data_IF_088281560412
#
_entry.id   IF_088281560412
#
_cell.length_a   1.000
_cell.length_b   1.000
_cell.length_c   1.000
_cell.angle_alpha   90.00
_cell.angle_beta   90.00
_cell.angle_gamma   90.00
#
_symmetry.space_group_name_H-M   'P 1'
#
loop_
_entity.id
_entity.type
_entity.pdbx_description
1 polymer ?
#
# COMPACT_ATOMS: atom_id res chain seq x y z
N UNK A 1 -54.42 76.24 9.70
CA UNK A 1 -54.10 75.27 10.21
C UNK A 1 -52.94 73.93 9.06
N UNK A 2 -51.70 74.32 9.20
CA UNK A 2 -50.54 74.56 9.73
C UNK A 2 -49.33 74.26 9.13
N UNK A 3 -48.54 74.99 9.22
CA UNK A 3 -46.75 74.56 9.21
C UNK A 3 -46.07 73.43 7.73
N UNK A 4 -45.67 74.24 6.97
CA UNK A 4 -44.07 73.87 7.52
C UNK A 4 -43.25 72.99 6.86
N UNK A 5 -41.75 73.34 6.12
CA UNK A 5 -40.65 72.97 5.75
C UNK A 5 -40.46 71.42 5.25
N UNK A 6 -39.82 71.30 4.37
CA UNK A 6 -38.12 71.92 4.28
C UNK A 6 -37.11 70.31 4.85
N UNK A 7 -36.38 70.01 3.84
CA UNK A 7 -35.15 69.77 3.79
C UNK A 7 -35.34 67.97 3.27
N UNK A 8 -34.00 67.11 2.90
CA UNK A 8 -33.11 67.35 2.02
C UNK A 8 -32.23 66.20 2.12
N UNK A 9 -31.46 65.92 0.74
CA UNK A 9 -30.66 65.48 0.64
C UNK A 9 -29.72 64.51 0.97
N UNK A 10 -29.72 62.98 1.14
CA UNK A 10 -28.49 61.90 0.92
C UNK A 10 -28.49 61.11 0.01
N UNK A 11 -28.19 60.96 -1.03
CA UNK A 11 -26.77 60.33 -1.54
C UNK A 11 -26.63 59.38 -0.64
N UNK A 12 -25.90 58.44 -1.90
CA UNK A 12 -24.76 57.17 -2.41
C UNK A 12 -25.32 55.51 -1.71
N UNK A 13 -25.46 55.05 -2.38
CA UNK A 13 -25.10 53.05 -1.71
C UNK A 13 -25.58 52.50 -2.29
N UNK A 14 -24.87 51.83 -3.24
CA UNK A 14 -24.71 50.42 -3.92
C UNK A 14 -24.89 49.28 -2.48
N UNK A 15 -26.33 49.00 -2.81
CA UNK A 15 -26.49 47.80 -1.81
C UNK A 15 -25.47 46.47 -1.53
N UNK A 16 -24.35 47.03 -0.48
CA UNK A 16 -24.13 45.15 -0.74
C UNK A 16 -24.43 44.21 -0.47
N UNK A 17 -24.87 42.95 -1.05
CA UNK A 17 -25.28 42.06 -1.11
C UNK A 17 -24.05 41.18 -0.02
N UNK A 18 -24.61 40.90 0.79
CA UNK A 18 -24.09 39.91 1.73
C UNK A 18 -24.06 38.34 0.79
N UNK A 19 -23.20 37.61 0.45
CA UNK A 19 -23.57 36.03 0.25
C UNK A 19 -22.57 35.69 1.72
N UNK A 20 -22.96 34.56 2.26
CA UNK A 20 -22.40 33.96 3.15
C UNK A 20 -21.65 32.98 3.16
N UNK A 21 -20.21 33.37 2.88
CA UNK A 21 -19.27 32.87 3.07
C UNK A 21 -19.70 31.65 4.63
N UNK A 22 -19.86 30.43 3.95
CA UNK A 22 -20.04 29.19 4.49
C UNK A 22 -18.79 29.24 5.08
N UNK A 23 -17.91 29.03 6.69
CA UNK A 23 -17.15 28.63 7.12
C UNK A 23 -16.97 27.38 6.55
N UNK A 24 -15.39 26.88 6.50
CA UNK A 24 -15.38 25.39 6.71
C UNK A 24 -13.42 24.95 6.61
N UNK A 25 -12.70 25.71 7.06
CA UNK A 25 -11.71 25.35 7.60
C UNK A 25 -11.47 24.14 8.19
N UNK A 26 -11.64 23.11 8.00
CA UNK A 26 -11.88 21.87 8.77
C UNK A 26 -10.08 20.82 8.69
N UNK A 27 -9.81 21.68 9.44
CA UNK A 27 -8.07 21.45 9.57
C UNK A 27 -7.73 19.90 10.26
N UNK A 28 -8.08 18.83 10.09
CA UNK A 28 -8.07 17.63 10.66
C UNK A 28 -6.04 17.22 11.19
N UNK A 29 -6.01 18.75 12.07
CA UNK A 29 -4.78 18.03 13.06
C UNK A 29 -4.62 17.15 13.78
N UNK A 30 -4.57 15.94 13.85
CA UNK A 30 -4.55 15.51 14.98
C UNK A 30 -4.90 15.04 16.55
N UNK A 31 -6.28 14.27 16.67
CA UNK A 31 -6.48 13.73 17.77
C UNK A 31 -5.61 13.68 18.83
N UNK A 32 -4.29 14.94 19.44
CA UNK A 32 -3.75 14.01 20.54
C UNK A 32 -4.35 14.77 21.54
N UNK A 33 -5.15 13.74 22.52
CA UNK A 33 -5.65 13.83 23.45
C UNK A 33 -4.83 14.48 24.55
N UNK A 34 -4.93 15.86 24.79
CA UNK A 34 -4.13 16.38 25.68
C UNK A 34 -5.44 17.05 26.95
N UNK A 35 -5.13 16.58 27.70
CA UNK A 35 -6.24 16.75 28.95
C UNK A 35 -5.50 17.93 30.01
N UNK A 36 -6.39 18.74 29.71
CA UNK A 36 -5.85 20.24 30.28
C UNK A 36 -5.48 20.26 32.05
N UNK A 37 -5.76 19.34 32.68
CA UNK A 37 -5.64 18.71 34.28
C UNK A 37 -4.12 18.39 34.17
N UNK A 38 -3.63 17.93 33.49
CA UNK A 38 -2.38 17.43 33.36
C UNK A 38 -0.95 18.47 33.47
N UNK A 39 -1.72 19.50 33.56
CA UNK A 39 -0.44 20.55 32.94
C UNK A 39 -0.14 21.59 34.47
N UNK A 40 1.46 20.57 34.68
CA UNK A 40 2.36 21.71 35.94
C UNK A 40 2.81 22.11 35.13
N UNK A 41 3.04 23.83 35.54
CA UNK A 41 3.83 24.81 35.18
C UNK A 41 5.31 24.45 35.91
N UNK A 42 5.16 23.59 36.83
CA UNK A 42 6.45 23.33 37.40
C UNK A 42 7.45 22.23 37.14
N UNK A 43 6.56 20.97 36.34
CA UNK A 43 7.42 20.27 35.66
C UNK A 43 9.01 20.80 34.60
N UNK A 44 9.97 20.30 34.39
CA UNK A 44 10.92 20.55 33.72
C UNK A 44 10.73 19.84 32.10
N UNK A 45 10.47 20.32 31.19
CA UNK A 45 10.14 19.45 29.92
C UNK A 45 11.82 18.92 29.28
N UNK A 46 12.72 18.83 29.71
CA UNK A 46 13.87 18.27 29.76
C UNK A 46 14.87 17.86 30.55
N UNK A 47 14.97 16.72 30.46
CA UNK A 47 15.73 16.03 31.49
C UNK A 47 17.53 16.19 30.88
N UNK A 48 18.66 16.34 31.47
CA UNK A 48 20.19 16.94 31.51
C UNK A 48 20.42 15.69 30.47
N UNK A 49 20.10 14.50 31.25
CA UNK A 49 20.72 13.28 30.82
C UNK A 49 19.81 12.77 28.61
N UNK A 50 19.47 12.78 28.50
CA UNK A 50 18.94 12.51 27.37
C UNK A 50 19.39 13.47 25.53
N UNK A 51 20.47 13.91 25.81
CA UNK A 51 21.45 14.74 24.89
C UNK A 51 22.32 13.71 24.54
N UNK A 52 21.87 13.40 23.07
CA UNK A 52 23.25 12.55 22.56
C UNK A 52 24.55 13.24 22.20
N UNK A 53 25.38 13.24 22.52
CA UNK A 53 26.72 13.94 21.87
C UNK A 53 27.21 13.29 20.92
N UNK A 54 27.37 14.13 19.60
CA UNK A 54 28.49 13.40 18.87
C UNK A 54 29.33 14.45 18.25
N UNK A 55 30.33 14.09 19.01
CA UNK A 55 31.87 15.04 19.00
C UNK A 55 32.61 14.27 17.29
N UNK A 56 32.30 15.18 16.24
CA UNK A 56 33.50 15.22 15.27
C UNK A 56 35.29 14.95 15.73
N UNK A 57 35.76 14.21 15.22
CA UNK A 57 37.09 13.98 15.21
C UNK A 57 38.03 13.93 13.63
N UNK A 58 38.36 14.99 12.97
CA UNK A 58 38.68 14.81 11.50
C UNK A 58 40.40 13.92 11.59
N UNK A 59 40.80 13.61 10.32
CA UNK A 59 42.01 13.18 9.72
C UNK A 59 42.87 12.20 9.84
N UNK A 60 43.01 11.22 9.10
CA UNK A 60 44.29 11.12 8.63
C UNK A 60 44.34 9.99 7.05
N UNK A 61 45.36 10.53 5.92
CA UNK A 61 45.70 10.17 4.76
C UNK A 61 45.98 9.23 4.87
N UNK A 62 45.98 8.42 3.36
CA UNK A 62 46.15 7.20 2.68
C UNK A 62 45.85 6.88 1.34
N UNK A 63 46.94 6.87 0.69
CA UNK A 63 46.76 6.60 -0.81
C UNK A 63 45.78 5.46 -1.41
N UNK A 64 45.93 5.42 -3.06
CA UNK A 64 45.06 4.18 -3.26
C UNK A 64 45.92 3.41 -4.53
N UNK A 65 45.17 1.81 -4.33
CA UNK A 65 45.57 1.16 -5.42
C UNK A 65 44.55 1.14 -6.59
N UNK A 66 45.10 0.33 -7.65
CA UNK A 66 44.37 0.34 -9.11
C UNK A 66 43.02 -0.15 -8.99
N UNK A 67 41.80 0.23 -9.80
CA UNK A 67 41.09 -0.40 -10.63
C UNK A 67 41.20 -2.01 -11.30
N UNK A 68 39.61 -2.68 -11.12
CA UNK A 68 39.60 -3.70 -11.78
C UNK A 68 38.41 -4.00 -11.87
N UNK A 69 37.30 -3.54 -13.42
CA UNK A 69 36.13 -4.10 -13.03
C UNK A 69 35.90 -5.34 -13.29
N UNK A 70 34.67 -5.60 -12.56
CA UNK A 70 33.76 -6.63 -12.66
C UNK A 70 33.23 -7.31 -13.62
N UNK A 71 33.07 -7.93 -14.60
CA UNK A 71 32.35 -8.39 -15.72
C UNK A 71 30.57 -7.74 -15.63
N UNK A 72 30.35 -6.96 -16.46
CA UNK A 72 28.44 -7.00 -16.28
C UNK A 72 27.98 -8.23 -17.14
N UNK A 73 27.22 -9.07 -15.66
CA UNK A 73 26.24 -10.15 -15.74
C UNK A 73 25.42 -9.40 -15.10
N UNK A 74 24.49 -8.46 -15.81
CA UNK A 74 23.33 -8.39 -15.02
C UNK A 74 22.25 -9.32 -16.26
N UNK A 75 21.57 -10.24 -15.35
CA UNK A 75 20.57 -11.00 -16.08
C UNK A 75 19.85 -9.95 -16.93
N UNK A 76 19.67 -9.54 -18.10
CA UNK A 76 18.62 -9.16 -18.92
C UNK A 76 17.79 -10.50 -19.04
N UNK A 77 16.38 -10.36 -18.20
CA UNK A 77 15.47 -10.82 -18.15
C UNK A 77 14.34 -10.41 -18.78
N UNK A 78 15.11 -9.94 -19.83
CA UNK A 78 13.68 -9.27 -20.94
C UNK A 78 12.33 -10.47 -20.92
N UNK A 79 11.20 -9.32 -20.78
CA UNK A 79 9.84 -9.89 -20.92
C UNK A 79 9.32 -9.24 -22.07
N UNK A 80 9.33 -10.65 -22.92
CA UNK A 80 8.39 -10.57 -24.22
C UNK A 80 6.57 -11.09 -23.78
N UNK A 81 5.99 -9.99 -23.93
CA UNK A 81 4.57 -10.46 -24.22
C UNK A 81 3.48 -9.47 -23.16
N UNK A 82 2.77 -8.53 -24.27
CA UNK A 82 1.80 -7.82 -24.40
C UNK A 82 1.15 -7.34 -23.34
N UNK A 83 1.76 -6.93 -22.29
CA UNK A 83 1.12 -5.95 -21.37
C UNK A 83 1.64 -4.84 -20.69
N UNK A 84 1.62 -3.51 -20.72
CA UNK A 84 2.75 -2.19 -20.57
C UNK A 84 2.71 -2.52 -19.45
N UNK A 85 4.21 -2.52 -19.07
CA UNK A 85 5.14 -2.96 -17.91
C UNK A 85 4.38 -2.43 -16.66
N UNK A 86 4.43 -3.11 -15.33
CA UNK A 86 4.14 -3.03 -14.05
C UNK A 86 5.62 -2.69 -13.51
N UNK A 87 5.93 -1.64 -13.77
CA UNK A 87 7.73 -1.18 -13.17
C UNK A 87 7.45 -1.43 -11.89
N UNK A 88 8.34 -2.68 -11.86
CA UNK A 88 8.82 -3.22 -10.68
C UNK A 88 9.99 -2.15 -10.08
N UNK A 89 9.64 -1.15 -8.93
CA UNK A 89 10.50 -0.23 -8.58
C UNK A 89 11.35 -0.33 -7.20
N UNK A 90 12.71 -0.17 -7.34
CA UNK A 90 13.41 -0.63 -6.40
C UNK A 90 12.82 -0.01 -5.32
N UNK A 91 13.53 -0.44 -3.57
CA UNK A 91 12.89 0.10 -2.22
C UNK A 91 13.61 1.64 -2.35
N UNK A 92 14.53 1.78 -3.11
CA UNK A 92 15.41 3.23 -2.53
C UNK A 92 14.23 4.46 -3.37
N UNK A 93 13.87 3.84 -4.81
CA UNK A 93 13.40 4.64 -5.42
C UNK A 93 12.12 5.30 -4.86
N UNK A 94 11.02 3.88 -4.34
CA UNK A 94 9.77 4.13 -3.61
C UNK A 94 10.30 5.32 -2.41
N UNK A 95 10.88 5.56 -1.77
CA UNK A 95 10.96 5.92 -0.86
C UNK A 95 10.97 7.66 -0.78
N UNK A 96 11.29 8.32 -1.77
CA UNK A 96 11.10 9.57 -2.33
C UNK A 96 10.11 10.10 -3.35
N UNK A 97 10.20 9.76 -4.52
CA UNK A 97 9.65 10.33 -5.93
C UNK A 97 8.43 10.07 -6.08
N UNK A 98 7.51 8.96 -4.93
CA UNK A 98 6.57 8.80 -5.38
C UNK A 98 5.16 8.98 -3.78
N UNK A 99 6.08 9.39 -2.54
CA UNK A 99 5.34 9.83 -1.91
C UNK A 99 4.39 10.28 -1.99
N UNK A 100 4.40 11.23 -2.63
CA UNK A 100 3.32 12.33 -3.52
C UNK A 100 1.93 12.06 -4.05
N UNK A 101 2.15 10.28 -4.68
CA UNK A 101 0.77 9.39 -4.98
C UNK A 101 -0.03 8.97 -4.49
N UNK A 102 -1.26 9.88 -5.21
CA UNK A 102 -2.37 9.25 -3.96
C UNK A 102 -2.34 7.47 -4.10
N UNK A 103 -2.45 7.08 -3.04
CA UNK A 103 -3.02 5.64 -2.45
C UNK A 103 -4.21 4.69 -2.95
N UNK A 104 -4.66 3.99 -3.56
CA UNK A 104 -5.52 3.60 -3.58
C UNK A 104 -5.76 1.87 -3.44
N UNK A 105 -6.48 1.43 -2.37
CA UNK A 105 -6.47 0.10 -1.56
C UNK A 105 -8.07 -0.74 -2.06
N UNK A 106 -7.82 -1.86 -2.46
CA UNK A 106 -9.31 -2.77 -3.06
C UNK A 106 -10.45 -3.01 -2.49
N UNK A 107 -10.17 -2.48 -0.95
CA UNK A 107 -11.14 -2.24 -0.15
C UNK A 107 -11.75 -1.08 -0.60
N UNK A 108 -11.36 0.15 -1.29
CA UNK A 108 -12.20 1.23 -1.21
C UNK A 108 -13.34 1.09 -2.26
N UNK A 109 -13.29 -0.23 -2.97
CA UNK A 109 -14.46 -0.33 -4.00
C UNK A 109 -15.09 -1.97 -3.37
N UNK A 110 -14.68 -2.44 -2.41
CA UNK A 110 -15.65 -3.20 -2.06
C UNK A 110 -17.11 -3.44 -1.41
N UNK A 111 -17.60 -4.43 -2.11
CA UNK A 111 -19.45 -4.57 -2.04
C UNK A 111 -19.17 -4.95 -0.60
N UNK A 112 -18.40 -6.01 0.09
CA UNK A 112 -19.05 -6.41 1.40
C UNK A 112 -18.36 -5.45 2.43
N UNK A 113 -18.31 -4.41 2.23
CA UNK A 113 -17.60 -3.59 3.32
C UNK A 113 -18.21 -2.20 2.88
N UNK A 114 -18.58 -1.95 4.49
CA UNK A 114 -19.49 -0.22 4.43
C UNK A 114 -18.48 1.00 4.79
N UNK A 115 -18.95 1.83 3.99
CA UNK A 115 -18.20 3.60 4.39
C UNK A 115 -17.23 3.36 5.56
N UNK A 116 -17.75 3.24 6.90
CA UNK A 116 -17.10 2.95 8.09
C UNK A 116 -15.53 1.96 8.17
N UNK A 117 -16.00 0.73 7.32
CA UNK A 117 -14.93 -0.18 7.36
C UNK A 117 -13.96 0.18 6.04
N UNK A 118 -14.50 1.01 5.16
CA UNK A 118 -12.99 1.05 4.10
C UNK A 118 -13.61 1.57 2.85
N UNK A 119 -14.66 1.02 2.80
CA UNK A 119 -15.18 1.33 1.20
C UNK A 119 -15.53 2.93 0.57
N UNK A 120 -14.69 3.73 -0.30
CA UNK A 120 -14.79 5.08 -0.88
C UNK A 120 -16.01 5.01 -1.68
N UNK A 121 -16.66 4.10 -2.63
CA UNK A 121 -17.26 4.11 -3.36
C UNK A 121 -18.78 4.35 -2.88
N UNK A 122 -19.52 4.72 -3.55
CA UNK A 122 -21.36 4.27 -3.52
C UNK A 122 -21.36 2.69 -3.63
N UNK A 123 -22.55 2.20 -3.00
CA UNK A 123 -23.04 0.77 -2.90
C UNK A 123 -22.88 0.17 -4.25
N UNK A 124 -23.73 1.02 -5.01
CA UNK A 124 -24.17 0.96 -6.50
C UNK A 124 -23.17 0.73 -7.42
N UNK A 125 -21.88 1.27 -6.87
CA UNK A 125 -20.61 1.31 -7.85
C UNK A 125 -20.11 0.00 -7.32
N UNK A 126 -19.78 -0.59 -5.90
CA UNK A 126 -19.54 -1.45 -5.38
C UNK A 126 -19.25 -2.78 -6.14
N UNK A 127 -18.02 -3.34 -5.79
CA UNK A 127 -17.89 -4.78 -6.83
C UNK A 127 -17.65 -5.97 -5.86
N UNK A 128 -17.95 -6.96 -6.12
CA UNK A 128 -17.69 -7.92 -5.39
C UNK A 128 -15.95 -8.41 -5.20
N UNK A 129 -15.37 -8.98 -4.25
CA UNK A 129 -13.99 -9.14 -4.59
C UNK A 129 -13.15 -8.37 -5.37
N UNK A 130 -13.10 -6.83 -5.02
CA UNK A 130 -12.01 -6.41 -5.48
C UNK A 130 -10.98 -6.90 -5.74
N UNK A 131 -9.51 -6.72 -6.45
CA UNK A 131 -8.10 -6.90 -6.31
C UNK A 131 -7.39 -5.67 -7.38
N UNK A 132 -6.68 -5.95 -6.51
CA UNK A 132 -5.69 -4.30 -6.73
C UNK A 132 -4.99 -4.63 -8.35
N UNK A 133 -5.08 -5.82 -8.64
CA UNK A 133 -4.32 -6.17 -10.16
C UNK A 133 -5.30 -5.73 -11.32
N UNK A 134 -6.43 -5.71 -10.46
CA UNK A 134 -7.42 -4.95 -11.78
C UNK A 134 -7.76 -3.77 -11.49
N UNK A 135 -7.87 -3.08 -10.54
CA UNK A 135 -7.61 -1.48 -10.37
C UNK A 135 -6.00 -1.05 -11.07
N UNK A 136 -5.16 -1.44 -11.13
CA UNK A 136 -3.84 -1.46 -12.16
C UNK A 136 -4.28 -1.22 -13.56
N UNK A 137 -5.09 -2.37 -13.84
CA UNK A 137 -5.60 -2.73 -15.05
C UNK A 137 -6.88 -1.25 -15.85
N UNK A 138 -7.37 -1.20 -14.75
CA UNK A 138 -8.20 -0.05 -15.20
C UNK A 138 -7.65 1.30 -15.59
N UNK A 139 -6.41 1.39 -14.52
CA UNK A 139 -5.83 3.07 -14.37
C UNK A 139 -5.06 2.78 -15.54
N UNK A 140 -4.68 1.66 -15.90
CA UNK A 140 -3.39 1.99 -17.04
C UNK A 140 -4.04 2.23 -17.87
N UNK A 141 -5.16 1.16 -18.48
CA UNK A 141 -6.01 1.51 -19.67
C UNK A 141 -6.51 3.14 -19.93
N UNK A 142 -6.58 3.84 -18.91
CA UNK A 142 -6.64 5.14 -19.13
C UNK A 142 -5.89 5.97 -18.88
N UNK A 143 -4.47 5.50 -19.27
CA UNK A 143 -3.23 6.25 -19.17
C UNK A 143 -2.59 7.25 -17.84
N UNK A 144 -3.14 6.85 -16.75
CA UNK A 144 -2.59 7.24 -15.37
C UNK A 144 -1.21 6.17 -15.12
N UNK A 145 -0.45 7.00 -14.64
CA UNK A 145 1.15 6.63 -14.27
C UNK A 145 0.90 6.07 -12.59
N UNK A 146 1.00 4.54 -13.00
CA UNK A 146 0.95 3.88 -11.73
C UNK A 146 1.97 3.38 -11.12
N UNK A 147 1.82 2.80 -9.77
CA UNK A 147 2.65 2.26 -9.15
C UNK A 147 2.34 0.88 -8.13
N UNK A 148 2.42 -0.28 -8.24
CA UNK A 148 1.87 -1.42 -7.85
C UNK A 148 3.14 -2.07 -6.48
N UNK A 149 1.86 -1.91 -5.65
CA UNK A 149 2.89 -2.63 -4.48
C UNK A 149 1.70 -3.69 -3.95
N UNK A 150 2.56 -5.11 -4.55
CA UNK A 150 2.02 -6.38 -4.65
C UNK A 150 1.03 -6.62 -2.86
N UNK A 151 2.71 -6.52 -1.90
CA UNK A 151 2.60 -6.81 -0.77
C UNK A 151 1.56 -6.12 0.34
N UNK A 152 1.40 -4.90 0.49
CA UNK A 152 0.97 -3.73 1.07
C UNK A 152 -0.32 -4.00 1.29
N UNK A 153 -1.37 -4.53 2.77
CA UNK A 153 -2.61 -3.74 2.75
C UNK A 153 -2.79 -3.14 3.50
N UNK A 154 -4.33 -2.90 3.30
CA UNK A 154 -4.74 -1.40 4.22
C UNK A 154 -5.18 -2.12 5.76
N UNK A 155 -5.14 -1.22 6.70
CA UNK A 155 -4.85 -2.05 7.59
C UNK A 155 -6.55 -2.28 8.62
N UNK A 156 -7.35 -1.82 7.93
CA UNK A 156 -8.66 -2.60 7.40
C UNK A 156 -9.15 -3.92 6.77
N UNK A 157 -7.94 -3.79 6.47
CA UNK A 157 -8.13 -4.99 4.59
C UNK A 157 -7.09 -5.85 5.38
N UNK A 158 -6.32 -6.92 5.82
CA UNK A 158 -5.22 -7.48 6.32
C UNK A 158 -4.93 -8.52 5.10
N UNK A 159 -6.34 -9.21 4.81
CA UNK A 159 -6.34 -10.22 3.87
C UNK A 159 -6.98 -9.95 2.47
N UNK A 160 -6.88 -9.07 2.05
CA UNK A 160 -6.74 -8.48 0.98
C UNK A 160 -5.78 -7.49 0.24
N UNK A 161 -4.40 -8.23 0.45
CA UNK A 161 -3.57 -7.75 0.12
C UNK A 161 -3.56 -6.65 -1.55
N UNK A 162 -2.26 -5.23 -1.47
CA UNK A 162 -2.51 -4.59 -2.66
C UNK A 162 -2.34 -3.36 -2.75
N UNK A 163 -1.83 -2.47 -2.59
CA UNK A 163 -1.78 -1.01 -3.04
C UNK A 163 -1.18 -0.71 -4.41
N UNK A 164 -2.50 0.49 -4.94
CA UNK A 164 -1.49 1.14 -6.21
C UNK A 164 -1.34 2.82 -5.81
N UNK A 165 -0.19 3.45 -6.03
CA UNK A 165 0.25 4.47 -6.24
C UNK A 165 -0.48 5.03 -7.61
N UNK A 166 -1.08 6.49 -7.62
CA UNK A 166 -1.12 6.63 -8.74
C UNK A 166 -0.82 8.21 -8.78
N UNK A 167 -0.24 9.06 -9.87
CA UNK A 167 0.04 10.25 -9.68
C UNK A 167 -1.20 11.13 -10.30
N UNK A 168 -1.95 11.36 -9.21
CA UNK A 168 -3.22 12.36 -9.89
C UNK A 168 -3.19 13.88 -10.19
N UNK A 169 -2.41 14.65 -9.10
CA UNK A 169 -1.57 15.89 -9.18
C UNK A 169 -0.12 16.04 -9.52
N UNK A 170 0.22 16.72 -9.99
CA UNK A 170 1.83 16.85 -10.03
C UNK A 170 1.93 18.82 -9.69
N UNK A 171 2.54 19.45 -8.36
CA UNK A 171 2.78 19.91 -8.10
C UNK A 171 1.65 20.96 -7.98
N UNK A 172 0.00 20.52 -7.35
CA UNK A 172 -0.50 20.74 -7.40
C UNK A 172 -1.50 20.90 -8.38
N UNK A 173 -1.41 20.79 -9.54
CA UNK A 173 -2.24 20.82 -10.99
C UNK A 173 -2.92 18.97 -11.33
N UNK A 174 -3.88 19.25 -11.74
CA UNK A 174 -4.05 17.73 -12.18
C UNK A 174 -3.31 17.34 -13.75
N UNK A 175 -2.63 15.59 -13.06
CA UNK A 175 -1.92 15.50 -14.44
C UNK A 175 -2.34 14.64 -15.39
N UNK A 176 -3.78 14.49 -14.99
CA UNK A 176 -4.89 13.82 -16.32
C UNK A 176 -5.75 14.72 -16.90
N UNK A 177 -5.90 14.53 -18.02
CA UNK A 177 -6.92 15.68 -18.77
C UNK A 177 -8.22 16.00 -18.36
N UNK A 178 -9.12 14.05 -18.48
CA UNK A 178 -10.42 14.11 -17.70
C UNK A 178 -10.72 14.59 -16.62
N UNK A 179 -9.75 13.47 -15.37
CA UNK A 179 -10.14 13.29 -14.16
C UNK A 179 -9.14 14.18 -13.31
N UNK A 180 -9.58 15.18 -12.41
CA UNK A 180 -9.00 16.25 -12.02
C UNK A 180 -9.36 15.54 -10.77
N UNK A 181 -10.53 14.91 -9.84
CA UNK A 181 -10.37 14.87 -8.72
C UNK A 181 -10.14 12.88 -8.08
N UNK A 182 -10.20 12.60 -7.05
CA UNK A 182 -9.81 11.45 -6.60
C UNK A 182 -11.08 10.43 -6.63
N UNK A 183 -12.34 11.50 -6.62
CA UNK A 183 -13.71 10.79 -6.54
C UNK A 183 -14.18 10.43 -7.88
N UNK A 184 -13.71 11.26 -9.09
CA UNK A 184 -13.91 11.25 -10.66
C UNK A 184 -13.24 9.47 -10.57
N UNK A 185 -11.71 9.37 -10.14
CA UNK A 185 -10.88 8.70 -10.89
C UNK A 185 -11.56 6.90 -10.13
N UNK A 186 -11.74 7.18 -8.57
CA UNK A 186 -13.15 6.09 -8.03
C UNK A 186 -13.99 5.58 -8.88
N UNK A 187 -15.00 6.78 -9.45
CA UNK A 187 -16.05 5.97 -10.17
C UNK A 187 -15.74 5.54 -11.25
N UNK A 188 -14.86 6.10 -11.85
CA UNK A 188 -14.33 5.05 -13.32
C UNK A 188 -13.11 4.08 -12.94
N UNK A 189 -12.86 3.57 -12.25
CA UNK A 189 -11.85 2.53 -11.61
C UNK A 189 -13.02 1.57 -11.13
N UNK A 190 -14.97 2.26 -10.42
CA UNK A 190 -15.43 1.32 -10.18
C UNK A 190 -16.11 0.95 -10.93
N UNK A 191 -16.55 1.57 -12.04
CA UNK A 191 -17.46 1.49 -13.24
C UNK A 191 -16.25 0.07 -14.09
N UNK A 192 -14.97 0.25 -14.22
CA UNK A 192 -14.04 -0.58 -15.25
C UNK A 192 -14.32 -2.20 -14.56
N UNK A 193 -14.15 -2.26 -13.20
CA UNK A 193 -14.47 -3.39 -12.30
C UNK A 193 -15.61 -3.63 -12.24
N UNK A 194 -17.05 -3.62 -12.66
CA UNK A 194 -17.77 -3.95 -13.08
C UNK A 194 -18.38 -4.18 -14.30
N UNK A 195 -17.31 -3.79 -15.56
CA UNK A 195 -17.49 -4.43 -16.86
C UNK A 195 -16.27 -5.49 -17.11
N UNK A 196 -15.86 -5.59 -15.40
CA UNK A 196 -14.49 -6.98 -15.52
C UNK A 196 -14.54 -7.46 -14.01
N UNK A 197 -15.68 -8.39 -14.23
CA UNK A 197 -15.82 -8.74 -12.62
C UNK A 197 -14.79 -9.81 -12.48
N UNK A 198 -14.20 -9.83 -10.98
CA UNK A 198 -13.35 -10.54 -10.50
C UNK A 198 -13.94 -12.19 -10.65
N UNK A 199 -12.98 -13.34 -11.19
CA UNK A 199 -13.54 -14.36 -11.45
C UNK A 199 -11.97 -15.55 -10.21
N UNK A 200 -12.58 -16.59 -10.10
CA UNK A 200 -11.94 -17.41 -9.64
C UNK A 200 -10.39 -17.65 -9.64
N UNK A 201 -9.92 -17.33 -11.40
CA UNK A 201 -8.81 -17.32 -12.11
C UNK A 201 -8.18 -16.08 -11.78
N UNK A 202 -8.87 -14.85 -11.93
CA UNK A 202 -7.79 -13.95 -12.05
C UNK A 202 -6.88 -13.41 -10.87
N UNK A 203 -6.89 -14.16 -9.96
CA UNK A 203 -5.62 -14.06 -8.90
C UNK A 203 -4.33 -15.27 -9.50
N UNK A 204 -4.35 -15.94 -10.48
CA UNK A 204 -3.39 -16.52 -11.02
C UNK A 204 -2.37 -15.81 -12.37
N UNK A 205 -3.94 -14.52 -12.65
CA UNK A 205 -2.26 -14.01 -13.72
C UNK A 205 -1.73 -12.93 -12.87
N UNK A 206 -1.79 -12.89 -11.53
CA UNK A 206 -0.45 -12.13 -10.79
C UNK A 206 0.60 -13.15 -11.13
N UNK A 207 1.82 -12.93 -11.94
CA UNK A 207 3.00 -13.89 -12.08
C UNK A 207 4.05 -12.95 -11.32
N UNK A 208 4.39 -13.39 -10.24
CA UNK A 208 5.86 -13.17 -9.58
C UNK A 208 6.60 -13.98 -10.55
N UNK A 209 7.87 -13.09 -10.67
CA UNK A 209 9.13 -13.40 -11.56
C UNK A 209 9.70 -14.38 -10.83
N UNK A 210 10.08 -16.11 -11.00
CA UNK A 210 10.61 -17.22 -9.99
C UNK A 210 9.66 -17.69 -9.42
N UNK A 211 8.37 -17.75 -9.35
CA UNK A 211 7.33 -18.54 -8.17
C UNK A 211 6.46 -19.66 -9.00
N UNK A 212 6.44 -20.87 -8.76
CA UNK A 212 5.93 -21.71 -9.16
C UNK A 212 4.44 -21.29 -8.99
N UNK A 213 3.44 -21.27 -10.04
CA UNK A 213 2.27 -21.15 -10.57
C UNK A 213 1.55 -22.16 -10.23
N UNK A 214 0.23 -22.43 -9.27
CA UNK A 214 -0.70 -23.55 -9.23
C UNK A 214 -1.40 -23.21 -10.68
N UNK A 215 -2.06 -23.89 -11.19
CA UNK A 215 -2.66 -24.29 -12.54
C UNK A 215 -4.30 -23.90 -12.21
N UNK A 216 -4.64 -24.20 -10.56
CA UNK A 216 -5.71 -24.45 -10.35
C UNK A 216 -5.71 -23.41 -9.32
N UNK A 217 -7.03 -22.67 -9.30
CA UNK A 217 -7.25 -21.00 -8.35
C UNK A 217 -7.36 -21.38 -6.94
N UNK A 218 -6.94 -21.38 -5.51
CA UNK A 218 -7.03 -21.78 -4.39
C UNK A 218 -8.25 -21.81 -3.84
N UNK A 219 -8.37 -22.83 -3.14
CA UNK A 219 -9.89 -23.03 -2.48
C UNK A 219 -10.21 -21.47 -1.74
N UNK A 220 -11.28 -21.22 -1.61
CA UNK A 220 -11.90 -20.25 -0.87
C UNK A 220 -10.95 -20.30 0.79
N UNK A 221 -10.79 -19.51 1.30
CA UNK A 221 -10.47 -19.15 2.50
C UNK A 221 -11.12 -19.93 3.56
N UNK A 222 -11.03 -20.31 4.60
CA UNK A 222 -11.64 -21.10 5.69
C UNK A 222 -11.75 -19.70 6.41
N UNK A 223 -12.83 -18.49 6.59
CA UNK A 223 -13.29 -17.75 7.43
C UNK A 223 -14.32 -18.03 8.62
N UNK A 224 -13.55 -17.72 9.67
CA UNK A 224 -14.24 -18.03 10.94
C UNK A 224 -15.55 -16.84 10.87
N UNK A 225 -17.15 -17.51 11.49
CA UNK A 225 -17.57 -16.97 11.81
C UNK A 225 -17.95 -15.15 12.28
N UNK A 226 -18.11 -14.51 11.25
CA UNK A 226 -18.24 -13.39 11.59
C UNK A 226 -17.22 -12.11 11.07
N UNK A 227 -16.03 -12.63 10.34
CA UNK A 227 -15.25 -12.66 9.96
C UNK A 227 -15.40 -12.41 8.49
N UNK A 228 -15.37 -10.97 8.38
CA UNK A 228 -15.69 -10.84 6.47
C UNK A 228 -14.55 -10.36 5.97
N UNK A 229 -14.00 -11.91 5.18
CA UNK A 229 -12.98 -11.81 4.31
C UNK A 229 -13.74 -12.59 3.11
N UNK A 230 -13.28 -11.64 1.96
CA UNK A 230 -13.58 -11.69 0.38
C UNK A 230 -13.19 -13.38 0.07
N UNK A 231 -14.14 -14.27 -0.85
CA UNK A 231 -14.22 -15.15 -0.97
C UNK A 231 -13.34 -15.47 -2.27
N UNK A 232 -12.22 -14.39 -2.69
CA UNK A 232 -11.54 -14.33 -4.02
C UNK A 232 -10.60 -13.80 -3.25
N UNK A 233 -9.37 -13.66 -3.33
CA UNK A 233 -8.38 -13.32 -2.38
C UNK A 233 -6.35 -13.32 -3.73
N UNK A 234 -6.09 -12.39 -3.82
CA UNK A 234 -4.43 -12.55 -4.69
C UNK A 234 -3.69 -13.72 -3.25
N UNK A 235 -2.91 -14.65 -4.35
CA UNK A 235 -2.08 -15.63 -3.93
C UNK A 235 -1.43 -15.58 -2.66
N UNK A 236 -0.94 -14.18 -2.54
CA UNK A 236 0.27 -13.95 -1.87
C UNK A 236 -0.54 -13.60 -1.11
N UNK A 237 -2.22 -13.80 -0.58
CA UNK A 237 -2.73 -13.18 0.74
C UNK A 237 -1.81 -14.58 1.90
N UNK A 238 -2.16 -13.11 3.02
CA UNK A 238 -1.93 -13.67 4.73
C UNK A 238 -2.94 -15.03 4.42
N UNK A 239 -4.18 -14.65 4.57
CA UNK A 239 -5.59 -15.40 5.02
C UNK A 239 -5.43 -16.86 3.71
N UNK A 240 -4.59 -16.56 2.59
CA UNK A 240 -5.03 -17.80 1.88
C UNK A 240 -3.73 -19.04 2.43
N UNK A 241 -2.57 -18.10 2.94
CA UNK A 241 -1.09 -18.47 2.83
C UNK A 241 -1.20 -19.61 4.44
N UNK A 242 -2.25 -19.28 5.14
CA UNK A 242 -2.45 -19.71 6.38
C UNK A 242 -1.80 -19.08 7.69
N UNK A 243 -1.98 -17.71 7.38
CA UNK A 243 -1.22 -17.07 8.64
C UNK A 243 0.06 -17.33 9.58
N UNK A 244 0.89 -18.30 9.22
CA UNK A 244 1.66 -18.78 9.84
C UNK A 244 2.67 -19.63 9.71
N UNK A 245 3.04 -20.23 8.24
CA UNK A 245 3.51 -21.10 7.85
C UNK A 245 4.35 -20.69 6.47
N UNK A 246 4.26 -19.91 6.16
CA UNK A 246 5.21 -19.31 4.99
C UNK A 246 6.94 -19.59 5.14
N UNK A 247 7.10 -18.84 6.34
CA UNK A 247 8.51 -18.69 6.66
C UNK A 247 9.08 -19.75 7.16
N UNK A 248 8.44 -21.20 7.40
CA UNK A 248 9.03 -22.31 7.48
C UNK A 248 9.08 -23.05 6.37
N UNK A 249 7.82 -23.37 5.84
CA UNK A 249 7.70 -24.10 4.04
C UNK A 249 8.67 -23.39 3.14
N UNK A 250 8.64 -22.36 3.02
CA UNK A 250 9.74 -21.27 2.13
C UNK A 250 10.79 -21.38 2.38
N UNK A 251 11.87 -21.44 3.83
CA UNK A 251 13.24 -21.43 4.42
C UNK A 251 12.92 -23.24 4.61
N UNK A 252 12.42 -24.23 5.01
CA UNK A 252 12.56 -25.64 4.56
C UNK A 252 12.54 -26.11 3.26
N UNK A 253 12.23 -25.44 2.05
CA UNK A 253 12.29 -25.69 0.70
C UNK A 253 13.40 -24.86 -0.01
N UNK A 254 14.13 -23.89 0.80
CA UNK A 254 15.43 -23.27 0.00
C UNK A 254 16.19 -24.04 0.92
N UNK A 255 16.17 -24.53 2.48
CA UNK A 255 17.54 -25.40 2.60
C UNK A 255 17.06 -26.92 2.13
N UNK A 256 15.97 -27.61 1.45
CA UNK A 256 16.39 -28.30 0.89
C UNK A 256 17.10 -28.39 -0.93
N UNK A 257 16.71 -26.92 -1.74
CA UNK A 257 17.34 -26.56 -2.46
C UNK A 257 19.01 -26.22 -2.42
N UNK A 258 18.97 -25.46 -1.29
CA UNK A 258 20.68 -25.52 -1.07
C UNK A 258 21.32 -26.98 -0.82
N UNK A 259 20.70 -27.67 -0.32
CA UNK A 259 21.38 -28.63 -0.41
C UNK A 259 21.65 -30.00 -1.16
N UNK A 260 20.98 -29.69 -2.68
CA UNK A 260 20.72 -29.68 -3.96
C UNK A 260 22.51 -29.70 -4.88
N UNK A 261 23.18 -28.84 -4.55
CA UNK A 261 24.03 -28.42 -4.82
C UNK A 261 25.55 -28.88 -3.90
N UNK A 262 25.48 -30.02 -3.66
CA UNK A 262 27.01 -29.86 -2.27
C UNK A 262 27.25 -31.47 -2.50
N UNK A 263 27.74 -32.32 -3.51
CA UNK A 263 28.87 -33.49 -2.96
C UNK A 263 28.06 -34.69 -3.25
N UNK A 264 28.58 -35.25 -4.70
CA UNK A 264 28.86 -36.64 -4.39
C UNK A 264 29.50 -37.14 -4.25
N UNK A 265 29.60 -37.64 -2.46
CA UNK A 265 30.73 -38.25 -1.95
C UNK A 265 30.23 -39.55 -1.26
N UNK A 266 30.28 -40.58 -1.52
CA UNK A 266 29.45 -41.69 -0.78
C UNK A 266 30.12 -42.03 0.67
N UNK A 267 29.26 -42.13 1.71
CA UNK A 267 28.90 -43.01 2.95
C UNK A 267 27.54 -43.67 3.39
N UNK A 268 27.70 -44.49 4.26
CA UNK A 268 26.88 -45.54 4.47
C UNK A 268 26.08 -45.13 5.79
N UNK A 269 24.42 -45.38 5.82
CA UNK A 269 23.93 -44.59 7.37
C UNK A 269 24.45 -45.29 8.21
N UNK A 270 24.35 -44.54 9.65
CA UNK A 270 24.67 -45.17 10.73
C UNK A 270 23.32 -46.35 11.48
N UNK A 271 24.30 -47.28 12.02
CA UNK A 271 23.45 -48.13 12.62
C UNK A 271 22.27 -47.71 13.99
N UNK A 272 21.43 -48.29 13.96
CA UNK A 272 20.12 -48.00 15.47
C UNK A 272 21.08 -48.68 16.32
N UNK A 273 21.38 -47.86 17.61
CA UNK A 273 21.84 -48.79 18.83
C UNK A 273 20.16 -49.29 19.58
N UNK A 274 20.25 -50.82 20.02
CA UNK A 274 19.24 -51.34 20.51
C UNK A 274 19.89 -50.86 22.05
N UNK A 275 18.62 -50.85 22.97
CA UNK A 275 18.83 -50.80 24.30
C UNK A 275 19.43 -52.07 24.80
N UNK A 276 20.23 -52.73 25.77
CA UNK A 276 20.36 -53.91 26.43
C UNK A 276 20.50 -53.52 28.06
N UNK A 277 19.26 -53.53 28.15
CA UNK A 277 19.33 -54.47 29.92
C UNK A 277 20.55 -55.44 30.39
N UNK A 278 20.92 -54.61 31.64
CA UNK A 278 21.70 -55.14 32.75
C UNK A 278 20.70 -54.78 33.85
N UNK A 279 20.44 -55.00 34.76
CA UNK A 279 20.45 -56.17 35.71
C UNK A 279 21.80 -56.54 36.25
N UNK A 280 22.09 -55.70 37.58
CA UNK A 280 22.22 -56.17 38.23
C UNK A 280 21.99 -55.90 39.72
#
# INVERSE_FOLDING_TARGET
MGVDSAKAWFDTGHRPRIEEVADEDDIDIDNMDFDPEDYDPRAPIIRPADIPSTASSAAALRRPPPQQPPPSSQPELGITSGFNQTKYINKSDMEGKFRKYQCVYPIYFDAAKSKAEGRRVGKKNAVPNPLAREIVASLNSQGFQTIFEPTKSHPKDWANPGRVRVLLKEDGEPVHPTVKTKRQMFDLVAKWLQDHPTLPETPLLLRFHGMPHPDKPPPAPAVPKGWKINEILPLHSPALSGGGVSDNIFKEMMGEMGGAIGDRSGTPPPKEKKDKKKKK
#
